data_IF_192861771179
#
_entry.id   IF_192861771179
#
_cell.length_a   1.000
_cell.length_b   1.000
_cell.length_c   1.000
_cell.angle_alpha   90.00
_cell.angle_beta   90.00
_cell.angle_gamma   90.00
#
_symmetry.space_group_name_H-M   'P 1'
#
loop_
_entity.id
_entity.type
_entity.pdbx_description
1 polymer ?
#
# COMPACT_ATOMS: atom_id res chain seq x y z
N UNK A 1 9.12 30.87 17.08
CA UNK A 1 7.65 30.69 17.21
C UNK A 1 7.24 30.38 15.91
N UNK A 2 7.88 28.83 15.76
CA UNK A 2 7.46 27.89 14.27
C UNK A 2 5.88 27.87 14.02
N UNK A 3 5.50 28.83 13.33
CA UNK A 3 4.04 28.42 12.57
C UNK A 3 4.18 26.77 12.00
N UNK A 4 3.67 25.49 12.65
CA UNK A 4 3.56 24.38 12.23
C UNK A 4 2.20 23.89 11.46
N UNK A 5 2.38 24.45 10.17
CA UNK A 5 1.32 24.22 9.26
C UNK A 5 1.00 22.74 9.77
N UNK A 6 -0.26 22.62 9.85
CA UNK A 6 -1.42 21.63 9.89
C UNK A 6 -1.16 21.18 8.43
N UNK A 7 -0.36 20.52 7.94
CA UNK A 7 -0.30 19.39 6.85
C UNK A 7 -1.38 18.42 6.54
N UNK A 8 -2.35 18.93 5.93
CA UNK A 8 -3.51 17.42 5.47
C UNK A 8 -2.51 15.93 5.48
N UNK A 9 -2.91 15.72 6.62
CA UNK A 9 -2.27 13.97 6.63
C UNK A 9 -3.10 13.47 5.37
N UNK A 10 -3.96 13.44 5.21
CA UNK A 10 -5.06 12.39 4.06
C UNK A 10 -3.96 13.66 2.54
N UNK A 11 -3.94 14.13 2.77
CA UNK A 11 -3.41 14.62 1.48
C UNK A 11 -1.77 14.40 1.39
N UNK A 12 -0.91 14.24 2.15
CA UNK A 12 0.21 13.65 2.38
C UNK A 12 0.42 12.00 2.39
N UNK A 13 -0.73 11.56 2.60
CA UNK A 13 -1.36 10.15 1.99
C UNK A 13 -1.59 9.42 0.86
N UNK A 14 -1.87 10.42 0.06
CA UNK A 14 -2.39 10.82 -1.21
C UNK A 14 -1.14 10.75 -2.12
N UNK A 15 -0.59 12.06 -1.48
CA UNK A 15 0.91 12.64 -2.28
C UNK A 15 2.17 11.07 -2.51
N UNK A 16 2.20 10.37 -1.51
CA UNK A 16 3.30 9.63 -0.91
C UNK A 16 2.60 8.14 -2.19
N UNK A 17 1.37 7.80 -1.97
CA UNK A 17 0.56 6.88 -2.97
C UNK A 17 0.79 7.22 -4.14
N UNK A 18 0.48 8.61 -4.74
CA UNK A 18 0.66 8.83 -6.03
C UNK A 18 2.33 8.38 -6.59
N UNK A 19 3.06 8.45 -6.04
CA UNK A 19 4.67 8.33 -6.30
C UNK A 19 4.95 6.97 -6.04
N UNK A 20 4.02 6.14 -5.62
CA UNK A 20 4.26 4.75 -6.29
C UNK A 20 4.52 3.97 -7.41
N UNK A 21 3.22 5.00 -8.03
CA UNK A 21 2.70 4.89 -9.32
C UNK A 21 3.43 5.18 -10.78
N UNK A 22 3.70 4.85 -11.73
CA UNK A 22 4.07 5.95 -13.61
C UNK A 22 2.79 6.52 -13.16
N UNK A 23 3.23 7.88 -13.86
CA UNK A 23 2.54 8.81 -13.89
C UNK A 23 1.60 8.24 -15.23
N UNK A 24 1.54 7.64 -16.38
CA UNK A 24 0.11 6.92 -16.85
C UNK A 24 -1.10 6.69 -16.60
N UNK A 25 -0.77 6.41 -14.86
CA UNK A 25 -1.78 5.51 -14.59
C UNK A 25 -2.67 6.28 -13.26
N UNK A 26 -1.83 8.16 -13.13
CA UNK A 26 -2.92 8.80 -12.19
C UNK A 26 -4.04 8.61 -12.25
N UNK A 27 -4.72 8.61 -13.42
CA UNK A 27 -6.43 8.92 -13.18
C UNK A 27 -6.76 7.72 -12.92
N UNK A 28 -6.26 6.81 -13.24
CA UNK A 28 -6.59 5.49 -12.24
C UNK A 28 -6.66 5.01 -11.58
N UNK A 29 -5.46 5.44 -10.88
CA UNK A 29 -5.25 5.44 -9.02
C UNK A 29 -5.92 7.00 -8.67
N UNK A 30 -6.29 7.70 -9.09
CA UNK A 30 -7.12 8.65 -8.87
C UNK A 30 -8.58 8.41 -8.34
N UNK A 31 -9.31 7.12 -8.75
CA UNK A 31 -10.17 6.42 -8.70
C UNK A 31 -10.48 5.62 -7.50
N UNK A 32 -9.24 4.90 -7.53
CA UNK A 32 -8.84 3.82 -6.40
C UNK A 32 -8.40 4.66 -5.12
N UNK A 33 -7.83 6.12 -5.04
CA UNK A 33 -7.79 6.63 -3.96
C UNK A 33 -8.86 7.36 -3.46
N UNK A 34 -10.25 7.67 -4.11
CA UNK A 34 -11.33 8.08 -3.59
C UNK A 34 -11.93 6.90 -2.59
N UNK A 35 -11.86 5.77 -2.97
CA UNK A 35 -12.74 4.63 -2.17
C UNK A 35 -11.31 4.12 -0.96
N UNK A 36 -10.24 4.77 -0.58
CA UNK A 36 -9.04 4.41 0.64
C UNK A 36 -9.72 4.86 1.97
N UNK A 37 -10.26 4.53 2.95
CA UNK A 37 -10.57 5.15 4.22
C UNK A 37 -9.60 6.07 5.25
N UNK A 38 -9.01 6.76 4.07
CA UNK A 38 -7.81 7.50 5.07
C UNK A 38 -8.15 8.09 6.34
N UNK A 39 -9.02 8.00 6.86
CA UNK A 39 -9.61 8.72 7.67
C UNK A 39 -9.51 7.93 9.53
N UNK A 40 -9.41 6.60 8.90
CA UNK A 40 -9.45 5.55 10.02
C UNK A 40 -7.99 5.53 10.90
N UNK A 41 -7.66 5.52 11.82
CA UNK A 41 -6.75 5.64 12.08
C UNK A 41 -5.94 4.60 13.95
N UNK A 42 -7.38 3.64 14.03
CA UNK A 42 -7.33 2.89 14.96
C UNK A 42 -7.01 1.28 14.46
N UNK A 43 -5.76 1.22 14.82
CA UNK A 43 -5.11 -0.39 13.69
C UNK A 43 -5.64 -1.37 14.85
N UNK A 44 -5.90 -2.81 14.08
CA UNK A 44 -6.19 -3.86 15.16
C UNK A 44 -4.92 -4.88 14.77
N UNK A 45 -3.94 -4.97 15.46
CA UNK A 45 -3.01 -5.44 14.99
C UNK A 45 -3.38 -7.20 15.43
N UNK A 46 -2.30 -8.23 15.92
CA UNK A 46 -2.37 -9.45 15.95
C UNK A 46 -2.91 -9.91 17.57
N UNK A 47 -2.31 -8.86 18.06
CA UNK A 47 -2.44 -9.54 19.59
C UNK A 47 -4.32 -8.63 19.86
N UNK A 48 -4.68 -8.10 19.21
CA UNK A 48 -6.30 -8.11 19.42
C UNK A 48 -6.52 -6.39 20.05
N UNK A 49 -5.43 -6.02 20.50
CA UNK A 49 -5.43 -4.84 20.78
C UNK A 49 -5.72 -3.14 19.92
N UNK A 50 -6.49 -2.23 20.37
CA UNK A 50 -6.35 -1.36 18.92
C UNK A 50 -5.13 -0.19 19.63
N UNK A 51 -4.76 0.20 18.91
CA UNK A 51 -3.92 1.06 19.11
C UNK A 51 -4.05 2.06 17.44
N UNK A 52 -4.15 3.24 18.46
CA UNK A 52 -4.13 4.74 17.65
C UNK A 52 -2.49 5.09 17.22
N UNK A 53 -2.73 4.76 15.68
CA UNK A 53 -1.38 5.30 14.95
C UNK A 53 -1.21 6.63 14.43
N UNK A 54 -0.07 7.17 14.91
CA UNK A 54 0.43 8.70 13.81
C UNK A 54 -0.09 8.81 12.61
N UNK A 55 0.48 7.43 11.81
CA UNK A 55 0.80 7.51 10.22
C UNK A 55 0.29 6.12 10.52
N UNK A 56 -0.40 6.16 8.86
CA UNK A 56 -0.82 5.51 8.24
C UNK A 56 0.27 4.67 6.94
N UNK A 57 1.01 5.06 6.79
CA UNK A 57 1.96 4.90 6.06
C UNK A 57 3.41 4.97 6.59
N UNK A 58 3.95 4.09 7.00
CA UNK A 58 5.15 3.70 7.70
C UNK A 58 6.44 4.90 6.90
N UNK A 59 7.16 5.20 7.73
CA UNK A 59 8.22 5.92 7.08
C UNK A 59 9.37 5.54 6.45
N UNK A 60 9.53 4.51 6.36
CA UNK A 60 10.99 3.73 5.20
C UNK A 60 9.60 3.87 4.32
N UNK A 61 10.61 3.91 3.24
CA UNK A 61 10.54 3.63 1.66
C UNK A 61 11.20 3.41 1.00
N UNK A 62 11.03 2.83 -0.56
CA UNK A 62 12.09 2.20 -1.57
C UNK A 62 11.99 2.70 -2.84
N UNK A 63 13.10 3.61 -3.54
CA UNK A 63 12.86 3.75 -4.53
C UNK A 63 13.36 2.54 -5.80
N UNK A 64 12.58 2.98 -6.93
CA UNK A 64 12.54 1.85 -8.03
C UNK A 64 12.60 2.82 -9.18
N UNK A 65 13.72 2.26 -10.18
CA UNK A 65 13.58 3.21 -11.70
C UNK A 65 12.64 2.44 -12.07
N UNK A 66 11.18 2.28 -12.98
CA UNK A 66 10.46 2.10 -13.90
C UNK A 66 10.66 2.37 -15.25
N UNK A 67 11.15 2.09 -16.48
CA UNK A 67 10.75 2.84 -17.53
C UNK A 67 10.96 4.39 -17.51
N UNK A 68 12.21 4.66 -16.99
CA UNK A 68 13.01 5.57 -16.61
C UNK A 68 11.56 7.26 -15.58
N UNK A 69 10.86 6.35 -14.75
CA UNK A 69 10.00 7.28 -13.64
C UNK A 69 10.78 6.16 -12.89
N UNK A 70 11.18 7.59 -11.92
CA UNK A 70 11.31 6.78 -9.88
C UNK A 70 9.82 6.88 -9.40
N UNK A 71 9.65 5.60 -9.04
CA UNK A 71 8.52 5.56 -8.22
C UNK A 71 9.11 5.07 -6.44
N UNK A 72 8.72 5.96 -5.66
CA UNK A 72 8.92 5.38 -4.57
C UNK A 72 7.27 4.57 -3.39
N UNK A 73 7.97 3.47 -3.15
CA UNK A 73 6.89 2.34 -2.69
C UNK A 73 7.07 2.27 -1.43
N UNK A 74 5.98 2.72 -0.46
CA UNK A 74 6.14 2.87 1.06
C UNK A 74 6.97 1.48 1.30
N UNK A 75 7.14 0.96 2.60
CA UNK A 75 7.49 -0.47 3.27
C UNK A 75 5.99 -0.69 3.71
N UNK A 76 5.45 0.14 4.39
CA UNK A 76 4.01 -0.39 5.47
C UNK A 76 2.94 0.22 5.45
N UNK A 77 1.74 0.28 4.90
CA UNK A 77 0.32 0.73 5.31
C UNK A 77 -0.40 0.12 6.32
N UNK A 78 -1.03 0.91 7.03
CA UNK A 78 -2.08 0.66 7.93
C UNK A 78 -3.28 1.09 7.37
N UNK A 79 -4.07 1.17 6.64
CA UNK A 79 -4.98 1.65 5.93
C UNK A 79 -6.20 0.20 6.22
N UNK A 80 -7.44 0.76 6.73
CA UNK A 80 -8.50 -0.33 6.89
C UNK A 80 -8.86 -0.56 4.96
N UNK A 81 -9.67 -2.00 4.37
CA UNK A 81 -9.78 -2.23 3.26
C UNK A 81 -10.85 -1.39 2.93
N UNK A 82 -11.46 -0.83 1.78
CA UNK A 82 -12.44 -0.24 1.18
C UNK A 82 -13.90 -0.63 0.92
N UNK A 83 -14.79 0.16 1.33
CA UNK A 83 -15.68 -0.90 1.33
C UNK A 83 -15.87 -1.22 -0.34
N UNK A 84 -16.56 -2.81 0.08
CA UNK A 84 -16.79 -3.65 -1.18
C UNK A 84 -17.58 -3.45 -2.28
N UNK A 85 -19.21 -2.54 -2.03
CA UNK A 85 -19.50 -2.23 -2.94
C UNK A 85 -18.74 -0.56 -3.66
N UNK A 86 -17.79 -0.44 -3.44
CA UNK A 86 -17.32 0.67 -4.18
C UNK A 86 -16.12 -0.10 -4.97
N UNK A 87 -15.99 -0.61 -4.27
CA UNK A 87 -14.48 -1.92 -4.96
C UNK A 87 -14.80 -2.42 -5.84
N UNK A 88 -16.08 -2.59 -5.95
CA UNK A 88 -17.20 -3.33 -7.36
C UNK A 88 -16.97 -2.47 -8.62
N UNK A 89 -17.40 -1.29 -8.50
CA UNK A 89 -17.37 -0.35 -9.24
C UNK A 89 -16.15 0.15 -10.11
N UNK A 90 -14.90 -0.27 -9.76
CA UNK A 90 -13.41 -0.16 -9.80
C UNK A 90 -13.44 -0.74 -11.47
N UNK A 91 -12.46 -0.17 -12.75
CA UNK A 91 -12.13 -1.21 -13.82
C UNK A 91 -11.10 -2.39 -13.26
N UNK A 92 -11.24 -3.22 -14.30
CA UNK A 92 -9.82 -4.29 -13.63
C UNK A 92 -8.35 -3.99 -13.47
N UNK A 93 -8.02 -3.03 -14.09
CA UNK A 93 -7.29 -2.07 -14.16
C UNK A 93 -6.67 -0.98 -12.71
N UNK A 94 -8.12 -0.77 -12.65
CA UNK A 94 -7.64 -0.13 -10.76
C UNK A 94 -8.16 -1.10 -9.71
N UNK A 95 -8.44 -1.93 -9.89
CA UNK A 95 -8.75 -3.27 -8.54
C UNK A 95 -7.01 -3.71 -8.97
N UNK A 96 -6.20 -3.68 -9.44
CA UNK A 96 -5.13 -4.40 -9.78
C UNK A 96 -4.02 -2.94 -9.01
N UNK A 97 -4.38 -2.00 -9.59
CA UNK A 97 -3.83 -1.01 -8.01
C UNK A 97 -3.98 -0.96 -6.93
N UNK A 98 -5.33 -1.48 -6.78
CA UNK A 98 -5.78 -1.05 -5.25
C UNK A 98 -5.08 -2.35 -4.67
N UNK A 99 -5.11 -3.55 -5.15
CA UNK A 99 -4.27 -4.67 -4.89
C UNK A 99 -3.14 -4.08 -4.63
N UNK A 100 -2.56 -3.97 -5.57
CA UNK A 100 -0.91 -3.57 -5.25
C UNK A 100 -0.35 -2.43 -4.22
N UNK A 101 -1.69 -1.71 -3.58
CA UNK A 101 -1.54 -0.76 -2.74
C UNK A 101 -1.66 -1.78 -1.72
N UNK A 102 -2.62 -2.67 -1.00
CA UNK A 102 -2.80 -3.23 0.19
C UNK A 102 -1.46 -4.42 -0.01
N UNK A 103 -0.56 -5.08 -0.94
CA UNK A 103 0.22 -5.68 -0.86
C UNK A 103 1.27 -5.38 0.15
N UNK A 104 1.37 -4.15 0.32
CA UNK A 104 1.91 -3.34 1.54
C UNK A 104 0.91 -3.38 2.63
N UNK A 105 0.31 -3.97 3.01
CA UNK A 105 -0.14 -3.93 4.33
C UNK A 105 0.29 -4.61 5.44
N UNK A 106 -0.19 -4.15 7.04
CA UNK A 106 0.44 -4.77 7.69
C UNK A 106 0.32 -6.51 7.92
N UNK A 107 -0.83 -6.15 7.93
CA UNK A 107 -1.90 -8.17 8.10
C UNK A 107 -0.88 -8.42 6.70
N UNK A 108 -0.77 -10.18 7.25
CA UNK A 108 0.13 -10.59 6.14
C UNK A 108 -1.50 -11.65 5.44
N UNK A 109 -2.14 -11.90 6.29
CA UNK A 109 -3.26 -12.44 5.49
C UNK A 109 -4.44 -11.44 4.11
N UNK A 110 -4.17 -10.15 4.50
CA UNK A 110 -4.74 -9.20 3.53
C UNK A 110 -3.69 -8.89 2.55
N UNK A 111 -2.49 -8.99 2.57
CA UNK A 111 -1.40 -9.37 1.72
C UNK A 111 -1.83 -10.63 0.67
N UNK A 112 -1.89 -11.65 1.23
CA UNK A 112 -2.57 -13.01 0.56
C UNK A 112 -3.43 -12.75 -0.24
N UNK A 113 -4.78 -12.43 -0.11
CA UNK A 113 -6.11 -11.99 -0.16
C UNK A 113 -5.78 -11.59 -1.50
N UNK A 114 -4.99 -10.17 -1.22
CA UNK A 114 -4.71 -9.19 -2.40
C UNK A 114 -4.11 -9.99 -3.41
N UNK A 115 -3.24 -10.09 -3.18
CA UNK A 115 -2.17 -10.96 -4.31
C UNK A 115 -2.88 -11.86 -5.15
N UNK A 116 -3.81 -13.18 -4.13
CA UNK A 116 -4.97 -13.91 -5.16
C UNK A 116 -6.03 -12.94 -6.06
N UNK A 117 -6.15 -12.12 -5.77
CA UNK A 117 -7.16 -11.00 -6.15
C UNK A 117 -6.49 -10.15 -7.66
N UNK A 118 -5.15 -10.26 -7.37
CA UNK A 118 -4.42 -9.78 -8.83
C UNK A 118 -4.96 -10.71 -10.31
N UNK A 119 -5.10 -9.49 -11.45
CA UNK A 119 -5.57 -10.25 -12.98
C UNK A 119 -4.47 -11.17 -13.14
N UNK A 120 -4.52 -12.31 -13.75
CA UNK A 120 -3.46 -12.80 -14.67
C UNK A 120 -2.66 -12.40 -15.44
N UNK A 121 -3.12 -11.40 -15.90
CA UNK A 121 -2.49 -10.46 -17.36
C UNK A 121 -1.49 -9.51 -16.37
N UNK A 122 -0.79 -9.68 -15.59
CA UNK A 122 0.11 -8.18 -14.73
C UNK A 122 1.01 -7.26 -15.86
N UNK A 123 0.89 -6.36 -15.69
CA UNK A 123 0.99 -5.41 -16.68
C UNK A 123 2.95 -4.84 -15.69
N UNK A 124 3.84 -4.67 -16.66
CA UNK A 124 4.95 -4.22 -15.67
C UNK A 124 5.25 -3.27 -14.44
N UNK A 125 4.19 -2.23 -14.35
CA UNK A 125 4.27 -1.00 -13.52
C UNK A 125 3.71 -2.47 -12.01
N UNK A 126 3.25 -3.58 -12.12
CA UNK A 126 3.08 -4.23 -10.91
C UNK A 126 4.64 -5.03 -9.84
N UNK A 127 4.87 -4.93 -10.74
CA UNK A 127 6.67 -6.11 -10.49
C UNK A 127 7.87 -5.60 -9.07
N UNK A 128 7.06 -3.88 -9.05
CA UNK A 128 7.75 -3.42 -7.70
C UNK A 128 7.16 -4.05 -6.67
N UNK A 129 5.93 -3.97 -6.39
CA UNK A 129 5.02 -3.93 -5.23
C UNK A 129 5.02 -5.74 -5.24
N UNK A 130 5.42 -6.32 -6.06
CA UNK A 130 5.45 -8.10 -6.38
C UNK A 130 6.92 -8.36 -5.43
N UNK A 131 7.86 -7.49 -6.11
CA UNK A 131 9.82 -8.12 -5.69
C UNK A 131 9.37 -7.71 -4.37
N UNK A 132 9.23 -6.67 -3.89
CA UNK A 132 8.87 -6.28 -2.55
C UNK A 132 8.30 -6.97 -1.09
N UNK A 133 7.15 -7.73 -1.58
CA UNK A 133 6.63 -8.10 -1.04
C UNK A 133 7.49 -9.56 -0.79
N UNK A 134 7.95 -10.10 -1.61
CA UNK A 134 8.57 -11.96 -1.87
C UNK A 134 9.81 -11.41 -0.57
N UNK A 135 10.82 -10.09 -0.68
CA UNK A 135 11.66 -9.63 0.26
C UNK A 135 11.37 -9.77 2.00
N UNK A 136 9.91 -9.30 2.20
CA UNK A 136 9.71 -9.38 3.49
C UNK A 136 9.32 -10.69 3.89
N UNK A 137 8.91 -11.61 3.27
CA UNK A 137 8.48 -12.95 3.34
C UNK A 137 10.17 -13.64 4.16
N UNK A 138 10.77 -13.38 2.77
CA UNK A 138 12.54 -14.14 3.42
C UNK A 138 12.95 -13.66 4.62
N UNK A 139 12.55 -12.11 4.87
CA UNK A 139 13.17 -11.36 6.04
C UNK A 139 12.48 -11.97 7.51
N UNK A 140 10.52 -12.27 6.77
CA UNK A 140 9.98 -13.16 8.29
C UNK A 140 10.63 -14.30 8.49
N UNK A 141 10.72 -15.40 7.56
CA UNK A 141 11.71 -16.24 8.10
C UNK A 141 13.03 -16.54 8.48
N UNK A 142 13.54 -15.51 8.49
CA UNK A 142 14.95 -15.69 8.97
C UNK A 142 15.23 -15.93 10.43
N UNK A 143 14.63 -15.31 11.16
CA UNK A 143 14.46 -16.13 12.60
C UNK A 143 14.05 -17.51 13.24
N UNK A 144 13.74 -17.92 11.48
CA UNK A 144 13.15 -19.68 11.89
C UNK A 144 14.39 -19.93 11.53
N UNK A 145 15.22 -20.01 10.50
CA UNK A 145 16.32 -20.23 9.95
C UNK A 145 17.66 -20.31 10.95
N UNK A 146 17.73 -19.25 11.55
CA UNK A 146 19.01 -18.79 12.64
C UNK A 146 18.82 -19.66 13.27
N UNK A 147 17.35 -20.44 13.98
CA UNK A 147 17.47 -21.35 15.13
C UNK A 147 17.50 -22.64 14.47
N UNK A 148 18.14 -23.03 13.35
CA UNK A 148 18.23 -24.36 12.63
C UNK A 148 20.08 -24.35 12.84
#
# INVERSE_FOLDING_TARGET
MLKIFKRNIKSEYKERLTKSFPKKLYSDLNAVLKIIPFDNNKVKPFDGTIHQVDNLIHENELDVVLDNETLTIPYRLYFDEPNPELEKTLTDKQKDILNCIYLRHHNGHIREERLNLLSDNLEKWTVPFLIQLIGEYIYELLPIIDKK
#
